data_IF_542488973643
#
_entry.id   IF_542488973643
#
_cell.length_a   1.000
_cell.length_b   1.000
_cell.length_c   1.000
_cell.angle_alpha   90.00
_cell.angle_beta   90.00
_cell.angle_gamma   90.00
#
_symmetry.space_group_name_H-M   'P 1'
#
loop_
_entity.id
_entity.type
_entity.pdbx_description
1 polymer ?
#
# COMPACT_ATOMS: atom_id res chain seq x y z
N UNK A 1 6.24 -7.00 20.72
CA UNK A 1 7.35 -7.17 19.63
C UNK A 1 7.21 -7.02 18.84
N UNK A 2 7.52 -5.80 17.78
CA UNK A 2 7.32 -5.45 16.69
C UNK A 2 7.62 -6.08 15.44
N UNK A 3 7.21 -6.43 14.79
CA UNK A 3 8.23 -7.27 13.13
C UNK A 3 7.18 -7.33 11.84
N UNK A 4 7.64 -7.67 11.10
CA UNK A 4 7.00 -8.10 9.60
C UNK A 4 6.36 -9.26 9.51
N UNK A 5 4.86 -8.91 8.66
CA UNK A 5 4.15 -9.99 9.13
C UNK A 5 4.39 -11.19 7.77
N UNK A 6 5.30 -11.37 7.31
CA UNK A 6 5.78 -12.27 6.39
C UNK A 6 5.77 -13.93 7.00
N UNK A 7 5.42 -15.14 6.52
CA UNK A 7 5.25 -15.95 7.33
C UNK A 7 6.28 -16.89 7.68
N UNK A 8 7.74 -16.57 7.61
CA UNK A 8 8.76 -16.51 8.28
C UNK A 8 8.75 -15.89 9.07
N UNK A 9 8.19 -15.37 9.83
CA UNK A 9 8.02 -14.45 10.88
C UNK A 9 6.94 -15.25 12.28
N UNK A 10 5.97 -15.03 11.65
CA UNK A 10 4.51 -15.64 12.52
C UNK A 10 4.16 -17.03 12.06
N UNK A 11 4.69 -18.23 11.38
CA UNK A 11 4.51 -19.20 11.17
C UNK A 11 4.67 -19.95 12.93
N UNK A 12 3.77 -20.98 12.98
CA UNK A 12 3.61 -21.92 13.89
C UNK A 12 4.62 -22.59 13.86
N UNK A 13 5.04 -23.24 13.00
CA UNK A 13 6.77 -24.16 12.91
C UNK A 13 7.64 -23.10 12.49
N UNK A 14 8.51 -23.36 13.53
CA UNK A 14 10.20 -22.80 12.96
C UNK A 14 9.71 -20.98 12.63
N UNK A 15 9.16 -20.60 12.86
CA UNK A 15 9.03 -18.75 12.83
C UNK A 15 10.28 -18.34 13.66
N UNK A 16 10.25 -17.05 13.28
CA UNK A 16 11.32 -15.85 14.04
C UNK A 16 10.76 -15.74 15.01
N UNK A 17 9.58 -15.60 15.64
CA UNK A 17 8.74 -15.09 16.92
C UNK A 17 8.22 -16.03 17.69
N UNK A 18 8.31 -17.46 17.52
CA UNK A 18 8.02 -18.55 17.99
C UNK A 18 9.67 -19.28 18.68
N UNK A 19 10.57 -18.94 17.59
CA UNK A 19 11.84 -19.43 18.23
C UNK A 19 12.44 -18.31 19.04
N UNK A 20 12.12 -16.87 19.08
CA UNK A 20 12.28 -16.04 19.67
C UNK A 20 11.35 -16.07 21.79
N UNK A 21 10.70 -16.56 21.21
CA UNK A 21 9.98 -16.85 22.80
C UNK A 21 9.79 -18.31 23.04
N UNK A 22 10.49 -19.04 23.01
CA UNK A 22 11.26 -20.38 23.32
C UNK A 22 12.71 -20.03 23.78
N UNK A 23 13.14 -19.21 23.24
CA UNK A 23 14.44 -18.67 23.56
C UNK A 23 14.38 -17.85 24.83
N UNK A 24 13.74 -16.92 25.28
CA UNK A 24 13.25 -15.96 26.02
C UNK A 24 12.49 -17.21 27.22
N UNK A 25 11.61 -17.77 26.85
CA UNK A 25 11.05 -18.66 28.14
C UNK A 25 9.79 -17.87 28.71
N UNK A 26 9.10 -17.11 27.84
CA UNK A 26 7.41 -16.43 27.94
C UNK A 26 6.95 -16.11 26.50
N UNK A 27 5.85 -15.97 26.96
CA UNK A 27 5.21 -15.50 25.36
C UNK A 27 5.21 -13.50 25.34
N UNK A 28 5.39 -13.28 24.32
CA UNK A 28 5.55 -11.73 23.93
C UNK A 28 4.43 -11.78 23.35
N UNK A 29 4.00 -10.46 23.23
CA UNK A 29 2.76 -9.53 23.00
C UNK A 29 3.53 -9.73 21.04
N UNK A 30 2.93 -10.02 20.50
CA UNK A 30 3.25 -9.61 19.01
C UNK A 30 2.56 -8.83 18.14
N UNK A 31 3.16 -7.84 17.81
CA UNK A 31 2.56 -6.47 16.86
C UNK A 31 2.94 -6.37 15.58
N UNK A 32 2.21 -6.73 14.68
CA UNK A 32 2.02 -6.64 13.35
C UNK A 32 2.66 -5.02 12.98
N UNK A 33 3.76 -4.87 12.56
CA UNK A 33 4.05 -3.27 12.06
C UNK A 33 3.17 -2.50 11.43
N UNK A 34 2.20 -1.19 11.68
CA UNK A 34 1.77 -0.89 11.03
C UNK A 34 1.46 -0.94 9.76
N UNK A 35 2.22 -0.89 8.71
CA UNK A 35 3.14 -0.88 7.38
C UNK A 35 2.42 -2.48 7.08
N UNK A 36 2.71 -3.70 7.54
CA UNK A 36 2.13 -4.68 7.38
C UNK A 36 0.96 -5.12 7.66
N UNK A 37 -0.11 -4.39 8.61
CA UNK A 37 -1.54 -4.33 8.65
C UNK A 37 -1.76 -3.59 6.87
N UNK A 38 -1.14 -2.50 6.99
CA UNK A 38 -2.14 -1.98 5.46
C UNK A 38 -1.25 -3.23 4.11
N UNK A 39 -0.06 -3.63 4.40
CA UNK A 39 -0.20 -4.25 3.59
C UNK A 39 -1.04 -5.84 2.76
N UNK A 40 -1.02 -6.01 3.96
CA UNK A 40 -2.84 -7.28 4.16
C UNK A 40 -4.03 -6.60 3.57
N UNK A 41 -4.41 -5.41 3.94
CA UNK A 41 -5.55 -4.88 3.60
C UNK A 41 -5.56 -4.63 2.21
N UNK A 42 -4.39 -3.83 1.57
CA UNK A 42 -3.92 -3.43 -0.07
C UNK A 42 -4.19 -5.24 -0.56
N UNK A 43 -3.49 -6.26 -0.24
CA UNK A 43 -3.30 -7.23 -0.63
C UNK A 43 -4.98 -7.63 -0.79
N UNK A 44 -5.42 -7.82 0.21
CA UNK A 44 -7.32 -8.35 0.04
C UNK A 44 -7.88 -7.25 -1.10
N UNK A 45 -7.76 -5.57 -0.95
CA UNK A 45 -8.06 -5.60 -2.07
C UNK A 45 -8.20 -5.47 -3.25
N UNK A 46 -6.64 -5.86 -3.46
CA UNK A 46 -5.91 -6.11 -4.92
C UNK A 46 -6.29 -7.39 -5.49
N UNK A 47 -7.02 -8.22 -4.19
CA UNK A 47 -7.32 -9.99 -5.02
C UNK A 47 -9.17 -9.53 -5.35
N UNK A 48 -9.60 -9.08 -4.54
CA UNK A 48 -10.70 -8.20 -4.51
C UNK A 48 -10.74 -8.20 -6.15
N UNK A 49 -9.82 -6.69 -6.59
CA UNK A 49 -10.17 -6.27 -7.88
C UNK A 49 -9.41 -6.95 -9.23
N UNK A 50 -8.44 -8.05 -8.83
CA UNK A 50 -7.87 -8.30 -10.15
C UNK A 50 -7.67 -10.19 -9.76
N UNK A 51 -8.39 -10.91 -8.83
CA UNK A 51 -8.50 -12.50 -8.16
C UNK A 51 -7.09 -12.82 -7.60
N UNK A 52 -6.99 -13.74 -6.87
CA UNK A 52 -5.98 -14.20 -6.16
C UNK A 52 -5.01 -14.81 -7.58
N UNK A 53 -3.61 -13.88 -7.11
CA UNK A 53 -2.27 -14.35 -8.07
C UNK A 53 -1.56 -15.33 -6.70
N UNK A 54 -1.17 -16.69 -7.45
CA UNK A 54 -0.10 -17.42 -6.61
C UNK A 54 1.47 -17.04 -7.13
N UNK A 55 1.70 -16.37 -7.82
CA UNK A 55 2.63 -15.33 -8.41
C UNK A 55 3.27 -14.97 -8.07
N UNK A 56 5.02 -15.51 -7.66
CA UNK A 56 6.13 -14.08 -7.02
C UNK A 56 5.85 -12.88 -7.62
N UNK A 57 5.24 -12.70 -9.02
CA UNK A 57 5.27 -11.75 -9.87
C UNK A 57 3.86 -11.59 -10.32
N UNK A 58 3.25 -10.39 -10.40
CA UNK A 58 2.22 -10.04 -10.66
C UNK A 58 2.39 -9.18 -12.44
N UNK A 59 1.88 -10.11 -13.45
CA UNK A 59 1.94 -10.01 -14.72
C UNK A 59 1.34 -9.12 -15.12
N UNK A 60 0.41 -8.33 -14.59
CA UNK A 60 -0.04 -7.02 -14.85
C UNK A 60 1.06 -5.79 -14.72
N UNK A 61 1.44 -6.03 -13.57
CA UNK A 61 2.70 -4.74 -13.36
C UNK A 61 3.74 -5.09 -13.88
N UNK A 62 4.14 -6.57 -14.24
CA UNK A 62 4.88 -6.63 -14.99
C UNK A 62 4.76 -5.90 -17.01
N UNK A 63 3.84 -6.08 -17.14
CA UNK A 63 3.51 -5.29 -18.28
C UNK A 63 3.37 -3.61 -18.11
N UNK A 64 2.76 -3.51 -17.47
CA UNK A 64 2.76 -2.02 -17.34
C UNK A 64 4.16 -0.95 -17.54
N UNK A 65 5.44 -2.20 -16.38
CA UNK A 65 6.52 -1.96 -16.56
C UNK A 65 7.17 -1.88 -17.94
N UNK A 66 6.60 -3.05 -18.54
CA UNK A 66 7.40 -3.18 -19.89
C UNK A 66 6.91 -1.68 -20.84
N UNK A 67 5.51 -1.08 -20.57
CA UNK A 67 4.63 0.20 -21.50
C UNK A 67 5.16 1.47 -21.06
N UNK A 68 5.68 1.03 -19.45
CA UNK A 68 5.74 2.79 -19.01
C UNK A 68 6.39 3.67 -19.45
N UNK A 69 7.06 3.70 -20.67
CA UNK A 69 7.31 4.97 -21.30
C UNK A 69 7.07 5.37 -22.21
N UNK A 70 5.77 4.30 -22.80
CA UNK A 70 4.95 4.72 -23.52
C UNK A 70 3.66 5.60 -23.43
N UNK A 71 3.31 5.40 -21.96
CA UNK A 71 2.19 5.97 -21.43
C UNK A 71 2.15 7.62 -21.30
N UNK A 72 1.05 7.92 -22.11
CA UNK A 72 0.36 9.23 -21.61
C UNK A 72 0.14 9.56 -20.34
N UNK A 73 1.09 10.59 -19.70
CA UNK A 73 0.99 11.17 -18.70
C UNK A 73 0.03 12.13 -18.08
N UNK A 74 -0.67 13.14 -19.32
CA UNK A 74 -1.60 13.99 -19.49
C UNK A 74 -2.78 13.89 -19.59
N UNK A 75 -3.33 12.54 -19.93
CA UNK A 75 -4.77 12.47 -19.79
C UNK A 75 -5.23 10.79 -18.97
N UNK A 76 -4.71 11.10 -17.87
CA UNK A 76 -5.57 10.13 -16.87
C UNK A 76 -6.87 10.64 -16.67
N UNK A 77 -7.79 10.08 -16.44
CA UNK A 77 -8.88 9.73 -15.80
C UNK A 77 -9.43 10.44 -14.21
N UNK A 78 -10.48 10.97 -13.73
CA UNK A 78 -10.89 11.08 -12.30
C UNK A 78 -11.66 9.97 -12.09
N UNK A 79 -11.70 9.32 -10.62
CA UNK A 79 -12.46 8.51 -10.46
C UNK A 79 -14.20 9.22 -10.32
N UNK A 80 -15.20 8.70 -11.22
CA UNK A 80 -16.78 9.15 -10.77
C UNK A 80 -16.85 8.24 -9.88
N UNK A 81 -17.29 8.88 -8.66
CA UNK A 81 -17.86 8.13 -7.67
C UNK A 81 -19.57 8.50 -7.71
N UNK A 82 -20.23 7.25 -6.90
CA UNK A 82 -21.46 7.47 -7.21
C UNK A 82 -21.90 8.46 -5.66
N UNK A 83 -23.39 9.44 -5.71
CA UNK A 83 -23.47 10.23 -5.13
C UNK A 83 -23.85 10.03 -3.73
N UNK A 84 -24.10 8.38 -3.41
CA UNK A 84 -23.67 8.28 -1.90
C UNK A 84 -21.83 8.12 -0.96
N UNK A 85 -21.20 8.09 -1.86
CA UNK A 85 -19.81 7.85 -1.88
C UNK A 85 -18.92 9.35 -1.81
N UNK A 86 -19.90 10.21 -2.00
CA UNK A 86 -19.49 11.90 -2.20
C UNK A 86 -18.80 12.38 -0.77
N UNK A 87 -19.84 12.45 0.40
CA UNK A 87 -18.92 12.67 1.68
C UNK A 87 -18.18 11.80 1.89
N UNK A 88 -17.87 10.63 1.64
CA UNK A 88 -16.46 9.64 2.08
C UNK A 88 -15.11 10.17 1.22
N UNK A 89 -15.75 10.93 -0.14
CA UNK A 89 -14.68 11.33 -1.02
C UNK A 89 -14.23 12.60 -0.42
N UNK A 90 -15.05 13.35 -0.17
CA UNK A 90 -14.59 14.98 0.52
C UNK A 90 -14.00 14.76 1.66
N UNK A 91 -14.25 13.51 2.83
CA UNK A 91 -13.94 13.63 4.03
C UNK A 91 -12.54 12.66 3.78
N UNK A 92 -11.98 11.77 2.53
CA UNK A 92 -10.92 11.51 2.53
C UNK A 92 -9.89 12.75 2.09
N UNK A 93 -10.31 13.26 0.86
CA UNK A 93 -9.33 14.68 0.27
C UNK A 93 -9.07 15.74 1.26
N UNK A 94 -10.11 16.03 2.43
CA UNK A 94 -9.81 16.70 3.63
C UNK A 94 -8.49 15.98 4.30
N UNK A 95 -8.74 14.83 4.86
CA UNK A 95 -7.96 14.20 5.72
C UNK A 95 -6.51 14.33 5.11
N UNK A 96 -6.31 13.78 3.94
CA UNK A 96 -5.40 13.51 3.44
C UNK A 96 -4.26 14.88 2.96
N UNK A 97 -5.25 16.02 2.45
CA UNK A 97 -4.01 17.16 2.39
C UNK A 97 -4.11 17.63 3.59
N UNK A 98 -5.03 17.62 5.07
CA UNK A 98 -4.47 18.05 6.49
C UNK A 98 -2.94 17.03 6.74
N UNK A 99 -2.60 16.03 6.19
CA UNK A 99 -1.69 14.87 6.41
C UNK A 99 -0.42 15.57 5.12
N UNK A 100 -0.83 16.02 4.24
CA UNK A 100 -0.09 17.34 3.49
C UNK A 100 0.51 18.41 4.31
N UNK A 101 -0.24 18.96 4.83
CA UNK A 101 -0.12 20.48 5.23
C UNK A 101 0.76 20.65 6.25
N UNK A 102 1.92 19.75 7.40
CA UNK A 102 2.56 19.62 8.47
C UNK A 102 1.99 19.62 10.04
N UNK A 103 0.35 19.01 9.64
CA UNK A 103 0.11 18.86 11.11
C UNK A 103 0.90 17.33 11.55
N UNK A 104 1.44 16.87 10.60
CA UNK A 104 2.25 15.28 10.91
C UNK A 104 3.43 15.09 10.08
N UNK A 105 4.47 14.67 10.53
CA UNK A 105 5.29 14.84 9.65
C UNK A 105 5.07 13.08 8.56
N UNK A 106 5.13 13.09 7.27
CA UNK A 106 5.20 11.49 6.73
C UNK A 106 6.43 11.35 6.79
N UNK A 107 6.30 10.30 7.40
CA UNK A 107 7.49 9.51 7.78
C UNK A 107 8.37 8.61 6.52
N UNK A 108 8.19 8.84 5.21
CA UNK A 108 8.62 8.03 3.75
C UNK A 108 8.03 8.95 2.96
N UNK A 109 8.41 8.83 2.14
CA UNK A 109 8.47 9.23 0.90
C UNK A 109 7.61 8.84 -0.47
N UNK A 110 7.23 7.58 -0.05
CA UNK A 110 5.79 6.60 -0.63
C UNK A 110 4.62 7.20 -0.34
N UNK A 111 4.53 7.63 0.91
CA UNK A 111 3.27 7.49 1.52
C UNK A 111 2.72 9.03 0.96
N UNK A 112 3.64 10.47 0.82
CA UNK A 112 3.17 11.27 0.13
C UNK A 112 3.18 11.18 -1.02
N UNK A 113 3.93 10.46 -1.95
CA UNK A 113 3.27 9.79 -3.52
C UNK A 113 2.01 9.15 -3.44
N UNK A 114 1.64 8.74 -2.59
CA UNK A 114 0.08 7.60 -2.61
C UNK A 114 -0.64 9.02 -2.00
N UNK A 115 -0.46 9.64 -1.27
CA UNK A 115 -1.54 10.52 -1.23
C UNK A 115 -1.51 12.03 -2.29
N UNK A 116 -0.39 11.97 -2.86
CA UNK A 116 -0.78 13.41 -4.27
C UNK A 116 -1.26 12.21 -4.90
N UNK A 117 -1.42 10.83 -5.46
CA UNK A 117 -1.67 9.78 -6.53
C UNK A 117 -3.24 9.96 -5.85
N UNK A 118 -3.59 9.81 -4.70
CA UNK A 118 -5.16 9.24 -4.38
C UNK A 118 -5.62 10.93 -4.27
N UNK A 119 -5.33 11.73 -4.27
CA UNK A 119 -5.84 13.65 -4.33
C UNK A 119 -6.04 13.32 -6.45
N UNK A 120 -5.18 12.65 -6.51
CA UNK A 120 -5.46 13.09 -8.48
C UNK A 120 -6.40 12.16 -8.84
N UNK A 121 -6.85 10.95 -8.28
CA UNK A 121 -7.65 10.03 -8.64
C UNK A 121 -8.98 10.74 -8.21
N UNK A 122 -9.06 10.57 -7.09
CA UNK A 122 -10.44 12.14 -6.16
C UNK A 122 -10.21 13.57 -6.89
N UNK A 123 -9.80 13.59 -7.72
CA UNK A 123 -10.04 15.09 -8.82
C UNK A 123 -9.51 16.10 -7.95
N UNK A 124 -9.16 16.02 -7.24
CA UNK A 124 -7.91 17.35 -6.95
C UNK A 124 -6.33 16.82 -6.58
N UNK A 125 -6.26 17.08 -7.68
CA UNK A 125 -4.56 16.67 -7.98
C UNK A 125 -3.59 18.37 -7.88
N UNK A 126 -2.68 17.33 -7.52
CA UNK A 126 -1.08 18.42 -7.40
C UNK A 126 -1.21 19.28 -8.17
N UNK A 127 -0.39 20.47 -7.90
CA UNK A 127 0.49 21.72 -8.98
C UNK A 127 1.22 20.43 -10.08
N UNK A 128 1.90 19.85 -9.61
CA UNK A 128 2.71 18.92 -10.28
C UNK A 128 2.43 17.55 -9.76
N UNK A 129 1.83 16.88 -10.87
CA UNK A 129 2.44 14.75 -10.84
C UNK A 129 2.88 14.68 -11.03
N UNK A 130 3.72 13.94 -10.20
CA UNK A 130 5.20 13.04 -10.54
C UNK A 130 4.81 11.56 -10.98
N UNK A 131 4.87 11.15 -11.63
CA UNK A 131 4.65 9.71 -12.44
C UNK A 131 5.55 8.96 -12.74
N UNK A 132 5.61 8.23 -11.13
CA UNK A 132 6.89 6.97 -11.41
C UNK A 132 6.38 6.06 -11.82
N UNK A 133 7.54 5.32 -12.58
CA UNK A 133 7.23 3.70 -12.59
C UNK A 133 7.39 3.11 -11.49
N UNK A 134 6.89 1.61 -11.64
CA UNK A 134 6.62 0.39 -10.76
C UNK A 134 8.16 0.37 -10.02
N UNK A 135 8.25 0.09 -8.92
CA UNK A 135 9.26 -0.20 -8.34
C UNK A 135 9.70 -1.77 -8.48
N UNK A 136 10.56 -2.63 -7.35
CA UNK A 136 10.46 -3.88 -7.61
C UNK A 136 9.36 -4.06 -7.32
N UNK A 137 8.76 -5.54 -7.99
CA UNK A 137 7.43 -6.02 -8.67
C UNK A 137 7.39 -7.41 -7.79
N UNK A 138 8.15 -7.10 -6.90
CA UNK A 138 8.43 -8.69 -5.48
C UNK A 138 6.52 -8.67 -4.95
N UNK A 139 5.99 -9.69 -4.97
CA UNK A 139 4.92 -9.93 -3.95
C UNK A 139 5.83 -9.78 -2.57
N UNK A 140 5.44 -9.51 -1.27
CA UNK A 140 5.90 -10.02 0.01
C UNK A 140 4.95 -11.50 0.03
N UNK A 141 5.60 -12.76 -0.49
CA UNK A 141 5.04 -13.87 -0.17
C UNK A 141 4.94 -14.19 1.38
N UNK A 142 4.24 -14.19 2.09
CA UNK A 142 3.88 -14.59 2.87
C UNK A 142 3.89 -16.29 2.71
#
# INVERSE_FOLDING_TARGET
MSFDTASVNTGHLNATCTLLEDKIGRDLLWLACRHCTLELILAMIFTLCFGPSSSPENPLLKTLKKVWHGIVRKNFQILEVSLELVSFKESALSNLSNLLNGTVKVPRDDYQELIELTNTVLGKPPKRIHWRASGPVHHANG
#
